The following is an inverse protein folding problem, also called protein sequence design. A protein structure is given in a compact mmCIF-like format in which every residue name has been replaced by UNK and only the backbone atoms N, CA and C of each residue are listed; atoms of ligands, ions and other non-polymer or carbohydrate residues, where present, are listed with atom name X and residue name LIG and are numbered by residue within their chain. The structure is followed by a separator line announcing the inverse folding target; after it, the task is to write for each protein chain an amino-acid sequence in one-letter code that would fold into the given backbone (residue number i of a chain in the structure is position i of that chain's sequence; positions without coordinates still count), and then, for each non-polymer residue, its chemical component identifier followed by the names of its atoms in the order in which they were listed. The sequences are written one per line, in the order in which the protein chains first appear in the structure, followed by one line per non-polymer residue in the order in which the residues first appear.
data_IF_643742837839
#
_entry.id   IF_643742837839
#
_cell.length_a   1.000
_cell.length_b   1.000
_cell.length_c   1.000
_cell.angle_alpha   90.00
_cell.angle_beta   90.00
_cell.angle_gamma   90.00
#
_symmetry.space_group_name_H-M   'P 1'
#
loop_
_entity.id
_entity.type
_entity.pdbx_description
1 polymer ?
#
# COMPACT_ATOMS: atom_id res chain seq x y z
N UNK A 1 9.72 9.63 -19.74
CA UNK A 1 8.69 9.83 -18.85
C UNK A 1 9.32 10.33 -17.46
N UNK A 2 8.02 11.58 -17.58
CA UNK A 2 8.34 12.11 -15.94
C UNK A 2 8.25 11.74 -14.84
N UNK A 3 8.97 11.46 -13.74
CA UNK A 3 8.55 10.99 -12.03
C UNK A 3 7.29 10.59 -12.14
N UNK A 4 6.44 11.71 -12.00
CA UNK A 4 4.84 12.31 -11.75
C UNK A 4 4.21 10.80 -12.53
N UNK A 5 4.74 10.33 -14.21
CA UNK A 5 3.75 9.40 -15.06
C UNK A 5 4.03 8.19 -14.18
N UNK A 6 5.68 7.92 -14.02
CA UNK A 6 6.00 6.90 -13.38
C UNK A 6 4.98 6.29 -12.56
N UNK A 7 4.93 7.56 -11.03
CA UNK A 7 4.28 7.13 -9.82
C UNK A 7 2.95 6.82 -9.93
N UNK A 8 2.15 7.47 -11.03
CA UNK A 8 0.75 7.48 -11.49
C UNK A 8 0.56 6.11 -12.12
N UNK A 9 1.66 5.68 -12.74
CA UNK A 9 1.31 4.19 -13.58
C UNK A 9 1.44 2.88 -12.90
N UNK A 10 2.41 3.39 -11.41
CA UNK A 10 2.60 2.32 -9.97
C UNK A 10 1.05 2.44 -9.13
N UNK A 11 0.39 3.46 -9.15
CA UNK A 11 -0.50 3.60 -8.11
C UNK A 11 -1.86 3.31 -8.94
N UNK A 12 -1.99 3.41 -10.43
CA UNK A 12 -2.98 2.23 -11.04
C UNK A 12 -2.91 0.75 -10.88
N UNK A 13 -1.51 0.46 -11.28
CA UNK A 13 -1.21 -1.30 -11.23
C UNK A 13 -1.75 -1.70 -9.57
N UNK A 14 -0.75 -0.57 -8.70
CA UNK A 14 -1.88 -1.15 -7.00
C UNK A 14 -3.28 -0.90 -7.12
N UNK A 15 -3.60 -0.09 -7.35
CA UNK A 15 -5.16 0.00 -7.61
C UNK A 15 -5.79 -1.48 -7.61
N UNK A 16 -5.18 -1.76 -9.16
CA UNK A 16 -5.91 -2.65 -9.90
C UNK A 16 -5.31 -4.16 -8.98
N UNK A 17 -4.25 -4.21 -8.55
CA UNK A 17 -4.02 -5.48 -8.12
C UNK A 17 -4.74 -5.45 -6.22
N UNK A 18 -5.14 -4.09 -5.78
CA UNK A 18 -5.89 -4.49 -4.70
C UNK A 18 -7.48 -4.83 -4.60
N UNK A 19 -7.61 -4.18 -6.07
CA UNK A 19 -9.09 -4.75 -6.55
C UNK A 19 -9.01 -6.93 -6.53
N UNK A 20 -7.89 -6.82 -7.21
CA UNK A 20 -8.10 -8.45 -7.37
C UNK A 20 -7.61 -8.87 -5.75
N UNK A 21 -7.21 -8.64 -5.34
CA UNK A 21 -6.94 -8.74 -4.14
C UNK A 21 -8.33 -8.72 -3.34
N UNK A 22 -9.11 -8.07 -3.22
CA UNK A 22 -10.16 -8.07 -2.71
C UNK A 22 -11.34 -9.02 -3.29
N UNK A 23 -10.98 -9.29 -4.42
CA UNK A 23 -11.92 -10.08 -4.95
C UNK A 23 -11.30 -11.41 -4.75
N UNK A 24 -10.22 -11.73 -4.16
CA UNK A 24 -9.55 -13.08 -4.04
C UNK A 24 -10.44 -13.59 -2.53
N UNK A 25 -10.02 -12.66 -1.63
CA UNK A 25 -10.88 -12.38 -0.52
C UNK A 25 -11.97 -12.94 -0.45
N UNK A 26 -12.81 -12.57 -1.22
CA UNK A 26 -14.52 -12.69 -1.49
C UNK A 26 -14.48 -14.05 -1.95
N UNK A 27 -13.55 -14.81 -2.60
CA UNK A 27 -13.88 -16.25 -2.82
C UNK A 27 -13.17 -17.03 -2.13
N UNK A 28 -12.38 -16.56 -1.24
CA UNK A 28 -11.67 -17.60 0.24
C UNK A 28 -10.34 -18.16 -0.45
N UNK A 29 -10.36 -17.24 -1.69
CA UNK A 29 -8.57 -17.63 -2.37
C UNK A 29 -7.97 -17.18 -1.31
N UNK A 30 -7.16 -17.59 -0.41
CA UNK A 30 -5.85 -16.92 0.37
C UNK A 30 -4.56 -17.09 0.00
N UNK A 31 -4.38 -17.60 -0.91
CA UNK A 31 -3.13 -17.72 -2.25
C UNK A 31 -3.36 -16.87 -3.21
N UNK A 32 -4.32 -16.69 -3.62
CA UNK A 32 -4.24 -15.71 -4.90
C UNK A 32 -4.34 -13.99 -4.28
N UNK A 33 -5.52 -14.18 -2.54
CA UNK A 33 -5.16 -12.82 -2.38
C UNK A 33 -3.61 -12.21 -1.50
N UNK A 34 -2.53 -13.42 -0.97
CA UNK A 34 -1.40 -12.99 -0.64
C UNK A 34 -0.44 -12.71 -1.92
N UNK A 35 -0.90 -13.55 -2.76
CA UNK A 35 -0.22 -12.83 -4.15
C UNK A 35 -0.27 -11.53 -4.77
N UNK A 36 -1.97 -11.18 -4.80
CA UNK A 36 -1.90 -10.14 -5.60
C UNK A 36 -2.07 -9.02 -4.24
N UNK A 37 -1.57 -8.98 -3.22
CA UNK A 37 -1.42 -8.17 -1.90
C UNK A 37 -0.03 -8.03 -1.56
N UNK A 38 0.72 -9.10 -2.27
CA UNK A 38 2.08 -8.56 -2.38
C UNK A 38 2.88 -7.60 -3.68
N UNK A 39 2.04 -7.88 -4.80
CA UNK A 39 1.57 -6.92 -5.46
C UNK A 39 1.41 -5.58 -5.51
N UNK A 40 0.78 -5.31 -4.75
CA UNK A 40 0.35 -3.98 -4.01
C UNK A 40 1.52 -3.59 -3.74
N UNK A 41 2.10 -4.31 -2.47
CA UNK A 41 3.22 -3.58 -1.61
C UNK A 41 4.25 -3.45 -2.73
N UNK A 42 4.86 -4.05 -3.55
CA UNK A 42 5.62 -3.64 -4.40
C UNK A 42 5.87 -2.37 -5.44
N UNK A 43 4.38 -2.61 -5.78
CA UNK A 43 3.96 -1.18 -6.74
C UNK A 43 4.20 0.18 -5.85
N UNK A 44 3.70 -0.18 -4.57
CA UNK A 44 4.03 0.88 -3.51
C UNK A 44 5.32 1.25 -3.23
N UNK A 45 5.93 0.26 -2.94
CA UNK A 45 7.32 1.11 -3.11
C UNK A 45 8.21 1.13 -3.72
N UNK A 46 7.66 0.90 -5.20
CA UNK A 46 8.24 1.32 -6.25
C UNK A 46 7.84 3.15 -6.37
N UNK A 47 6.84 3.41 -6.13
CA UNK A 47 6.39 4.51 -6.09
C UNK A 47 7.07 5.46 -5.20
N UNK A 48 7.63 5.01 -3.68
CA UNK A 48 8.35 5.29 -2.71
C UNK A 48 9.66 5.74 -2.95
N UNK A 49 10.22 4.83 -3.65
CA UNK A 49 11.38 5.23 -4.47
C UNK A 49 11.66 6.14 -5.50
N UNK A 50 10.38 6.30 -6.24
CA UNK A 50 10.45 7.19 -7.27
C UNK A 50 10.76 8.74 -6.43
N UNK A 51 9.29 8.89 -5.63
CA UNK A 51 9.43 10.14 -4.79
C UNK A 51 11.19 10.20 -4.11
N UNK A 52 11.69 9.38 -3.53
CA UNK A 52 12.52 9.63 -2.63
C UNK A 52 14.28 10.29 -3.39
N UNK A 53 13.63 9.78 -5.06
CA UNK A 53 14.59 10.26 -5.85
C UNK A 53 14.08 12.13 -6.49
N UNK A 54 12.84 11.95 -6.38
CA UNK A 54 12.43 13.67 -6.48
C UNK A 54 12.69 14.77 -5.27
N UNK A 55 12.71 14.15 -3.95
CA UNK A 55 12.70 15.11 -2.71
C UNK A 55 14.37 15.23 -2.36
N UNK A 56 15.14 14.55 -2.89
CA UNK A 56 16.41 14.10 -2.40
C UNK A 56 16.65 13.36 -0.77
N UNK A 57 17.02 12.40 -0.99
CA UNK A 57 16.91 11.34 0.41
C UNK A 57 17.56 12.03 1.83
N UNK A 58 16.64 12.34 2.87
CA UNK A 58 17.23 13.07 3.73
C UNK A 58 16.26 14.11 4.14
N UNK A 59 15.63 15.11 3.21
CA UNK A 59 14.93 16.48 3.35
C UNK A 59 13.76 16.07 4.03
N UNK A 60 13.17 14.93 4.02
CA UNK A 60 11.57 14.83 4.16
C UNK A 60 10.90 14.87 5.44
N UNK A 61 10.97 15.09 6.68
CA UNK A 61 10.81 13.95 7.85
C UNK A 61 9.63 13.74 8.09
N UNK A 62 10.01 11.78 7.89
CA UNK A 62 8.67 10.89 7.84
C UNK A 62 8.03 10.34 9.13
N UNK A 63 8.64 11.31 10.56
CA UNK A 63 8.39 10.78 11.72
C UNK A 63 6.78 11.00 12.02
N UNK A 64 6.12 11.93 11.26
CA UNK A 64 4.76 12.22 11.57
C UNK A 64 3.63 11.74 10.96
N UNK A 65 4.44 10.74 10.20
CA UNK A 65 3.53 9.94 9.07
C UNK A 65 2.89 8.76 9.45
N UNK A 66 2.10 8.44 9.63
CA UNK A 66 1.42 7.50 10.59
C UNK A 66 0.08 7.05 10.26
N UNK A 67 0.11 5.92 10.06
CA UNK A 67 -1.22 5.25 9.34
C UNK A 67 -2.66 5.44 10.59
N UNK A 68 -3.75 5.65 9.72
CA UNK A 68 -5.00 5.83 10.84
C UNK A 68 -5.30 5.10 12.25
N UNK A 69 -4.86 5.49 13.06
CA UNK A 69 -5.38 5.30 14.57
C UNK A 69 -6.18 4.34 14.39
N UNK A 70 -7.37 4.72 14.15
CA UNK A 70 -8.75 4.21 14.37
C UNK A 70 -9.40 2.44 13.06
N UNK A 71 -8.21 2.91 12.36
CA UNK A 71 -8.44 1.44 11.48
C UNK A 71 -7.25 0.23 12.34
N UNK A 72 -8.26 -0.76 12.40
CA UNK A 72 -7.88 -2.08 13.68
C UNK A 72 -7.25 -2.82 12.49
N UNK A 73 -5.64 -3.15 12.72
CA UNK A 73 -4.47 -3.70 11.85
C UNK A 73 -4.84 -5.19 11.76
N UNK A 74 -5.47 -5.87 12.61
CA UNK A 74 -6.11 -7.06 12.59
C UNK A 74 -7.42 -7.47 11.46
N UNK A 75 -7.96 -5.94 11.12
CA UNK A 75 -9.61 -6.27 10.01
C UNK A 75 -8.68 -6.42 9.03
N UNK A 76 -8.95 -6.74 8.63
CA UNK A 76 -8.02 -6.74 6.77
C UNK A 76 -9.13 -6.36 5.97
N UNK A 77 -10.34 -6.37 6.06
CA UNK A 77 -11.25 -5.59 5.69
C UNK A 77 -11.21 -3.85 5.57
N UNK A 78 -11.20 -3.53 6.74
CA UNK A 78 -10.79 -2.16 7.43
C UNK A 78 -9.45 -1.77 6.43
N UNK A 79 -8.40 -2.58 6.73
CA UNK A 79 -7.14 -1.96 6.14
C UNK A 79 -6.99 -2.11 4.67
N UNK A 80 -8.20 -2.71 3.83
CA UNK A 80 -7.86 -2.93 2.23
C UNK A 80 -8.66 -1.59 2.15
N UNK A 81 -9.52 -1.29 2.48
CA UNK A 81 -10.51 0.20 2.49
C UNK A 81 -9.47 1.43 2.87
N UNK A 82 -8.81 1.53 3.73
CA UNK A 82 -7.94 2.79 3.95
C UNK A 82 -6.93 2.68 2.80
N UNK A 83 -6.16 1.29 2.50
CA UNK A 83 -5.34 1.74 1.35
C UNK A 83 -5.88 1.62 -0.17
N UNK A 84 -7.12 1.35 -0.16
CA UNK A 84 -7.99 2.15 -1.36
C UNK A 84 -7.91 3.86 -1.25
N UNK A 85 -8.85 4.52 0.04
CA UNK A 85 -8.91 5.33 0.33
C UNK A 85 -7.49 6.13 -0.10
N UNK A 86 -6.75 5.75 0.32
CA UNK A 86 -5.09 6.47 0.60
C UNK A 86 -4.79 6.41 -1.05
N UNK A 87 -4.41 5.61 -1.67
CA UNK A 87 -4.30 5.50 -3.35
C UNK A 87 -5.37 6.66 -4.32
N UNK A 88 -6.46 6.37 -3.98
CA UNK A 88 -7.28 7.30 -4.44
C UNK A 88 -6.83 9.06 -4.28
N UNK A 89 -6.59 9.21 -2.65
CA UNK A 89 -6.12 10.29 -2.61
C UNK A 89 -4.78 11.11 -2.82
N UNK A 90 -3.77 9.77 -3.25
CA UNK A 90 -2.41 9.81 -3.53
C UNK A 90 -2.72 10.60 -5.05
N UNK A 91 -3.26 10.05 -6.01
CA UNK A 91 -3.54 10.55 -7.48
C UNK A 91 -4.37 11.45 -7.44
N UNK A 92 -5.11 12.23 -6.99
CA UNK A 92 -5.80 12.68 -6.77
C UNK A 92 -4.71 13.97 -6.19
N UNK A 93 -3.79 13.79 -5.34
CA UNK A 93 -2.53 15.33 -4.42
C UNK A 93 -1.46 14.94 -5.70
N UNK A 94 -1.33 14.36 -6.36
CA UNK A 94 -0.29 14.51 -7.51
C UNK A 94 -0.96 15.54 -8.75
N UNK A 95 -2.27 14.80 -9.33
CA UNK A 95 -2.32 15.63 -10.37
C UNK A 95 -2.47 16.51 -10.07
N UNK A 96 -3.08 17.17 -8.27
CA UNK A 96 -3.42 18.40 -8.14
C UNK A 96 -2.10 19.46 -7.83
N UNK A 97 -0.98 18.89 -7.86
CA UNK A 97 0.74 19.16 -8.18
C UNK A 97 1.31 19.25 -6.54
N UNK A 98 0.53 18.73 -5.38
CA UNK A 98 0.79 18.18 -4.24
C UNK A 98 1.73 17.28 -4.11
N UNK A 99 2.50 17.43 -4.62
CA UNK A 99 3.60 16.28 -4.69
C UNK A 99 4.35 15.66 -3.00
N UNK A 100 4.55 16.20 -2.28
CA UNK A 100 4.38 16.24 -0.82
C UNK A 100 3.75 15.24 -0.09
N UNK A 101 2.20 15.54 -0.25
CA UNK A 101 1.11 14.89 -0.02
C UNK A 101 1.09 13.73 -0.57
N UNK A 102 0.73 13.65 -1.69
CA UNK A 102 0.96 12.42 -2.41
C UNK A 102 1.69 11.22 -1.84
N UNK A 103 2.84 11.49 -1.49
CA UNK A 103 4.16 10.75 -1.09
C UNK A 103 3.83 10.38 0.59
N UNK A 104 3.37 11.27 1.37
CA UNK A 104 3.22 11.20 2.52
C UNK A 104 1.53 9.82 2.44
N UNK A 105 1.01 10.24 1.42
CA UNK A 105 -0.58 8.89 1.48
C UNK A 105 0.13 7.94 1.12
N UNK A 106 0.95 7.88 -0.19
CA UNK A 106 1.41 6.47 -0.53
C UNK A 106 2.45 6.02 0.49
N UNK A 107 3.06 6.46 1.36
CA UNK A 107 4.14 6.14 2.69
C UNK A 107 3.07 5.21 3.71
N UNK A 108 1.80 6.46 3.91
CA UNK A 108 1.16 5.49 4.96
C UNK A 108 0.41 4.47 4.24
N UNK A 109 0.05 4.41 2.92
CA UNK A 109 -0.50 3.62 2.50
C UNK A 109 0.19 1.84 2.39
N UNK A 110 1.79 2.28 2.15
CA UNK A 110 2.40 0.95 2.68
C UNK A 110 2.63 0.84 3.72
N UNK A 111 2.54 1.30 4.75
CA UNK A 111 2.80 1.06 6.59
C UNK A 111 1.15 0.15 6.71
N UNK A 112 -0.20 0.48 6.16
CA UNK A 112 -1.16 -0.51 6.36
C UNK A 112 -0.73 -1.61 5.82
N UNK A 113 -0.43 -1.71 4.68
CA UNK A 113 0.01 -3.08 3.87
C UNK A 113 0.62 -4.23 4.57
N UNK A 114 1.92 -3.34 5.23
CA UNK A 114 2.83 -4.14 5.83
C UNK A 114 2.17 -5.09 7.00
N UNK A 115 1.16 -3.72 7.81
CA UNK A 115 0.81 -4.70 8.80
C UNK A 115 -0.09 -5.69 8.23
N UNK A 116 -1.06 -5.96 7.21
CA UNK A 116 -1.81 -6.98 6.63
C UNK A 116 -0.57 -8.35 6.09
N UNK A 117 0.35 -7.89 5.76
CA UNK A 117 1.38 -9.07 5.53
C UNK A 117 2.41 -9.45 6.39
N UNK A 118 2.61 -9.11 7.62
CA UNK A 118 2.95 -9.19 8.69
C UNK A 118 1.65 -10.34 8.89
N UNK A 119 0.35 -10.04 9.61
CA UNK A 119 -0.83 -10.86 9.84
C UNK A 119 -0.60 -11.72 8.85
N UNK A 120 -0.55 -11.90 8.08
CA UNK A 120 -0.97 -13.38 7.14
C UNK A 120 0.36 -14.30 7.12
N UNK A 121 1.42 -13.60 6.67
CA UNK A 121 2.59 -14.77 7.46
C UNK A 121 2.56 -15.12 8.87
N UNK A 122 2.42 -14.28 9.97
CA UNK A 122 2.17 -15.02 11.47
C UNK A 122 1.30 -16.43 11.68
N UNK A 123 0.10 -16.06 10.46
CA UNK A 123 -0.95 -16.96 10.61
C UNK A 123 -0.10 -18.41 9.84
N UNK A 124 0.40 -18.07 8.51
CA UNK A 124 0.80 -19.13 7.66
C UNK A 124 2.16 -20.02 8.88
N UNK A 125 2.67 -19.30 9.52
CA UNK A 125 3.61 -19.96 10.21
C UNK A 125 3.08 -20.92 11.30
N UNK A 126 2.12 -20.65 11.98
CA UNK A 126 1.70 -21.39 12.61
C UNK A 126 0.52 -22.60 12.44
N UNK A 127 -0.09 -22.20 11.01
CA UNK A 127 -0.82 -23.64 10.55
C UNK A 127 0.82 -24.60 10.05
N UNK A 128 2.20 -23.90 9.73
CA UNK A 128 3.10 -25.18 9.80
C UNK A 128 3.45 -25.78 10.89
N UNK A 129 3.10 -24.83 12.35
CA UNK A 129 4.10 -25.11 12.86
C UNK A 129 3.25 -26.54 13.94
N UNK A 130 1.61 -26.66 13.76
CA UNK A 130 0.94 -27.40 13.88
C UNK A 130 0.62 -28.78 13.06
N UNK A 131 1.49 -28.98 11.92
CA UNK A 131 1.26 -29.86 11.24
C UNK A 131 2.34 -30.80 11.54
#
# INVERSE_FOLDING_TARGET
MASSDKILKALESAASYLENSVSALGRGDENSFAKQFWHVAAELEYALFVFSLMFQEGNVDKSKWKPNPDVKRDDVNGVLAEVRGLLDNAKKLLTGGKVLDAYKSVYVARQCVFAVEESISKRKREKLKAK
#
